data_IF_990407215462
#
_entry.id   IF_990407215462
#
_cell.length_a   1.000
_cell.length_b   1.000
_cell.length_c   1.000
_cell.angle_alpha   90.00
_cell.angle_beta   90.00
_cell.angle_gamma   90.00
#
_symmetry.space_group_name_H-M   'P 1'
#
loop_
_entity.id
_entity.type
_entity.pdbx_description
1 polymer ?
#
# COMPACT_ATOMS: atom_id res chain seq x y z
N UNK A 1 -20.97 25.84 25.68
CA UNK A 1 -20.11 26.20 24.78
C UNK A 1 -20.34 27.06 23.91
N UNK A 2 -18.95 27.74 23.38
CA UNK A 2 -19.18 28.17 22.42
C UNK A 2 -19.59 28.23 21.21
N UNK A 3 -20.39 29.03 20.59
CA UNK A 3 -21.04 29.03 19.25
C UNK A 3 -20.74 29.01 17.66
N UNK A 4 -19.32 29.78 18.03
CA UNK A 4 -19.02 30.30 16.86
C UNK A 4 -17.91 29.74 16.14
N UNK A 5 -17.68 29.78 14.68
CA UNK A 5 -16.92 28.63 14.65
C UNK A 5 -15.27 28.70 14.45
N UNK A 6 -14.51 27.81 14.33
CA UNK A 6 -14.54 26.68 14.33
C UNK A 6 -15.01 26.01 16.28
N UNK A 7 -14.67 26.62 17.24
CA UNK A 7 -14.67 26.68 18.51
C UNK A 7 -16.40 25.96 19.13
N UNK A 8 -17.39 25.99 18.27
CA UNK A 8 -18.44 25.37 18.56
C UNK A 8 -18.18 23.78 17.99
N UNK A 9 -17.31 23.31 17.64
CA UNK A 9 -17.32 21.91 17.30
C UNK A 9 -16.10 21.34 18.05
N UNK A 10 -15.83 22.04 18.53
CA UNK A 10 -13.87 21.37 19.11
C UNK A 10 -14.10 21.63 20.90
N UNK A 11 -14.88 20.99 21.12
CA UNK A 11 -15.07 20.95 22.63
C UNK A 11 -14.00 20.68 23.37
N UNK A 12 -13.53 20.89 24.22
CA UNK A 12 -12.65 20.82 25.55
C UNK A 12 -10.99 21.15 25.34
N UNK A 13 -10.28 20.56 25.20
CA UNK A 13 -8.53 20.71 25.23
C UNK A 13 -8.44 20.14 24.11
N UNK A 14 -7.74 20.83 23.37
CA UNK A 14 -7.80 20.62 21.62
C UNK A 14 -6.09 19.58 21.84
N UNK A 15 -5.93 19.31 20.83
CA UNK A 15 -4.70 18.40 20.09
C UNK A 15 -3.41 19.39 19.80
N UNK A 16 -3.20 19.95 20.62
CA UNK A 16 -2.58 21.20 19.78
C UNK A 16 -1.08 20.79 19.35
N UNK A 17 -0.63 19.69 20.09
CA UNK A 17 0.90 19.12 19.04
C UNK A 17 0.16 18.23 17.77
N UNK A 18 -0.93 17.67 17.62
CA UNK A 18 -1.74 16.90 15.98
C UNK A 18 -1.91 18.45 15.29
N UNK A 19 -2.55 19.32 16.05
CA UNK A 19 -2.46 20.65 15.10
C UNK A 19 -0.89 21.30 14.08
N UNK A 20 -0.27 21.61 15.51
CA UNK A 20 1.01 21.96 15.23
C UNK A 20 1.73 21.08 13.81
N UNK A 21 1.63 19.87 14.18
CA UNK A 21 2.38 18.52 13.42
C UNK A 21 1.65 19.26 11.84
N UNK A 22 0.26 18.63 11.96
CA UNK A 22 -0.61 19.02 10.86
C UNK A 22 -0.06 20.45 9.85
N UNK A 23 0.00 21.64 10.24
CA UNK A 23 0.42 22.88 10.05
C UNK A 23 1.75 22.46 9.43
N UNK A 24 2.70 21.99 10.15
CA UNK A 24 4.13 21.88 9.91
C UNK A 24 3.93 21.11 8.34
N UNK A 25 3.36 19.87 8.29
CA UNK A 25 2.96 18.64 7.16
C UNK A 25 2.57 19.95 5.92
N UNK A 26 1.27 20.03 6.11
CA UNK A 26 1.03 21.43 4.73
C UNK A 26 1.57 21.88 4.28
N UNK A 27 2.75 22.97 5.20
CA UNK A 27 3.32 23.42 4.83
C UNK A 27 4.88 22.84 3.91
N UNK A 28 5.37 21.88 4.27
CA UNK A 28 6.16 20.92 3.40
C UNK A 28 5.36 20.12 2.19
N UNK A 29 3.98 19.80 1.98
CA UNK A 29 3.29 19.44 1.14
C UNK A 29 3.22 20.76 0.03
N UNK A 30 2.75 21.68 0.63
CA UNK A 30 2.63 23.40 -0.23
C UNK A 30 4.48 24.16 -0.72
N UNK A 31 5.46 23.15 -0.19
CA UNK A 31 6.77 23.86 -0.64
C UNK A 31 7.42 22.81 -1.69
N UNK A 32 6.85 21.65 -1.85
CA UNK A 32 7.18 20.67 -2.38
C UNK A 32 6.50 20.48 -3.32
N UNK A 33 5.28 20.90 -3.70
CA UNK A 33 3.74 20.89 -4.81
C UNK A 33 3.27 19.60 -4.47
N UNK A 34 1.91 19.57 -4.48
CA UNK A 34 1.06 18.87 -4.70
C UNK A 34 1.33 17.64 -6.41
N UNK A 35 1.58 18.22 -7.17
CA UNK A 35 1.80 17.84 -8.79
C UNK A 35 3.26 16.83 -8.49
N UNK A 36 4.18 17.50 -8.01
CA UNK A 36 5.41 17.11 -7.98
C UNK A 36 5.36 15.61 -7.01
N UNK A 37 4.64 15.78 -5.73
CA UNK A 37 4.76 14.50 -5.17
C UNK A 37 3.84 13.24 -5.63
N UNK A 38 2.94 13.66 -6.47
CA UNK A 38 2.01 12.61 -7.11
C UNK A 38 2.65 11.89 -8.55
N UNK A 39 3.65 13.05 -9.25
CA UNK A 39 4.12 12.37 -10.40
C UNK A 39 5.31 11.11 -9.91
N UNK A 40 5.91 11.83 -8.91
CA UNK A 40 6.98 10.87 -8.25
C UNK A 40 6.38 9.52 -7.72
N UNK A 41 5.40 9.70 -6.94
CA UNK A 41 4.83 8.17 -6.44
C UNK A 41 3.66 7.93 -7.67
N UNK A 42 3.60 7.85 -8.39
CA UNK A 42 3.11 7.36 -10.29
C UNK A 42 4.41 6.90 -11.04
N UNK A 43 5.58 7.73 -10.48
CA UNK A 43 6.78 6.76 -11.44
C UNK A 43 6.79 5.98 -10.37
N UNK A 44 7.05 5.53 -9.05
CA UNK A 44 7.39 4.73 -8.15
C UNK A 44 6.61 3.44 -8.60
N UNK A 45 5.07 3.68 -8.57
CA UNK A 45 3.76 3.19 -8.62
C UNK A 45 3.92 2.44 -10.14
N UNK A 46 4.15 2.76 -11.00
CA UNK A 46 4.26 2.40 -12.87
C UNK A 46 5.44 1.03 -12.52
N UNK A 47 6.51 2.08 -12.22
CA UNK A 47 7.76 0.32 -12.29
C UNK A 47 7.09 -0.91 -11.05
N UNK A 48 6.47 -0.64 -9.63
CA UNK A 48 6.14 -1.58 -9.20
C UNK A 48 4.90 -2.03 -9.64
N UNK A 49 4.20 -1.55 -10.68
CA UNK A 49 2.69 -2.48 -11.22
C UNK A 49 3.57 -3.43 -12.89
N UNK A 50 4.61 -2.97 -13.29
CA UNK A 50 5.10 -3.11 -14.74
C UNK A 50 5.52 -4.90 -14.52
N UNK A 51 6.73 -4.42 -13.02
CA UNK A 51 7.45 -5.34 -12.44
C UNK A 51 6.87 -6.53 -12.31
N UNK A 52 5.49 -6.32 -11.03
CA UNK A 52 4.71 -7.54 -10.16
C UNK A 52 3.83 -7.84 -11.30
N UNK A 53 3.24 -7.03 -12.40
CA UNK A 53 2.28 -7.85 -13.36
C UNK A 53 3.32 -8.89 -14.75
N UNK A 54 4.44 -8.72 -14.65
CA UNK A 54 5.49 -9.86 -15.18
C UNK A 54 5.35 -11.08 -14.76
N UNK A 55 4.71 -10.94 -13.26
CA UNK A 55 5.24 -12.35 -12.68
C UNK A 55 3.89 -13.18 -12.32
N UNK A 56 3.95 -14.12 -13.32
CA UNK A 56 2.77 -15.40 -13.46
C UNK A 56 1.88 -15.90 -12.12
N UNK A 57 2.57 -15.70 -11.09
CA UNK A 57 2.06 -16.19 -9.62
C UNK A 57 1.55 -14.95 -8.86
N UNK A 58 1.21 -13.88 -9.70
CA UNK A 58 0.91 -12.46 -8.85
C UNK A 58 -0.48 -11.89 -9.61
N UNK A 59 -1.26 -11.94 -8.78
CA UNK A 59 -2.69 -11.60 -9.07
C UNK A 59 -2.65 -10.03 -8.92
N UNK A 60 -2.88 -9.20 -9.59
CA UNK A 60 -2.96 -7.84 -9.20
C UNK A 60 -4.60 -7.53 -9.09
N UNK A 61 -4.65 -5.96 -8.56
CA UNK A 61 -6.44 -5.94 -8.42
C UNK A 61 -6.26 -4.59 -8.69
N UNK A 62 -7.34 -4.33 -8.98
CA UNK A 62 -7.67 -3.03 -9.63
C UNK A 62 -8.02 -2.40 -11.07
N UNK A 63 -7.74 -1.09 -11.64
CA UNK A 63 -7.82 -0.89 -12.66
C UNK A 63 -6.37 -0.80 -13.47
N UNK A 64 -6.25 -1.78 -15.34
CA UNK A 64 -5.07 -1.65 -15.59
C UNK A 64 -4.32 0.45 -15.82
N UNK A 65 -5.09 0.51 -16.02
CA UNK A 65 -5.01 2.11 -16.46
C UNK A 65 -4.36 2.82 -14.70
N UNK A 66 -2.69 3.10 -15.34
CA UNK A 66 -2.38 3.90 -14.19
C UNK A 66 -2.88 5.44 -14.08
N UNK A 67 -3.60 5.84 -14.69
CA UNK A 67 -3.90 6.91 -14.62
C UNK A 67 -5.19 6.90 -13.48
N UNK A 68 -6.09 5.89 -13.83
CA UNK A 68 -7.02 5.46 -12.59
C UNK A 68 -6.77 4.85 -11.09
N UNK A 69 -5.14 4.74 -10.97
CA UNK A 69 -4.92 4.35 -9.75
C UNK A 69 -4.38 5.63 -8.57
N UNK A 70 -4.54 5.41 -7.48
CA UNK A 70 -4.10 6.21 -6.57
C UNK A 70 -2.75 5.14 -6.05
N UNK A 71 -1.10 5.72 -5.45
CA UNK A 71 -0.11 5.25 -4.82
C UNK A 71 -0.13 4.11 -3.94
N UNK A 72 -1.01 3.40 -4.38
CA UNK A 72 -1.33 2.01 -4.06
C UNK A 72 -1.48 1.01 -4.98
N UNK A 73 -0.71 -0.22 -4.95
CA UNK A 73 -0.95 -1.69 -5.59
C UNK A 73 -1.76 -2.56 -4.71
N UNK A 74 -2.69 -3.37 -5.26
CA UNK A 74 -3.09 -4.49 -4.21
C UNK A 74 -2.70 -5.78 -5.04
N UNK A 75 -2.36 -6.91 -4.46
CA UNK A 75 -1.86 -8.42 -4.95
C UNK A 75 -2.18 -9.46 -4.08
N UNK A 76 -2.33 -10.69 -4.53
CA UNK A 76 -2.10 -11.83 -3.73
C UNK A 76 -0.73 -12.81 -4.09
N UNK A 77 -0.74 -13.28 -3.85
CA UNK A 77 0.09 -14.41 -3.99
C UNK A 77 0.19 -15.94 -4.28
N UNK A 78 0.13 -16.39 -5.33
CA UNK A 78 -0.64 -17.53 -5.75
C UNK A 78 -0.25 -18.63 -4.36
N UNK A 79 -1.28 -19.30 -4.02
CA UNK A 79 -0.89 -20.44 -2.73
C UNK A 79 -0.26 -20.17 -1.52
N UNK A 80 -0.70 -18.56 -1.21
CA UNK A 80 -0.16 -17.88 -0.01
C UNK A 80 -1.07 -17.29 0.63
N UNK A 81 -1.71 -17.17 1.76
CA UNK A 81 -2.56 -16.29 2.56
C UNK A 81 -1.27 -15.08 2.99
N UNK A 82 -2.47 -13.94 2.80
CA UNK A 82 -2.22 -12.80 2.24
C UNK A 82 -1.65 -12.09 3.73
N UNK A 83 -1.71 -12.51 4.67
CA UNK A 83 -1.08 -12.35 5.98
C UNK A 83 0.11 -13.12 6.54
N UNK A 84 0.19 -14.23 6.05
CA UNK A 84 1.11 -14.97 6.49
C UNK A 84 2.25 -14.33 5.27
N UNK A 85 1.92 -14.24 3.77
CA UNK A 85 2.85 -13.67 3.16
C UNK A 85 3.34 -12.03 3.25
N UNK A 86 2.56 -11.13 4.46
CA UNK A 86 2.98 -9.85 4.61
C UNK A 86 3.80 -9.91 5.83
N UNK A 87 3.80 -10.91 6.76
CA UNK A 87 4.70 -11.21 7.70
C UNK A 87 5.94 -12.04 7.13
N UNK A 88 5.98 -12.59 6.23
CA UNK A 88 7.43 -13.18 5.45
C UNK A 88 7.70 -12.30 4.87
N UNK A 89 7.31 -11.04 4.39
CA UNK A 89 8.04 -10.22 3.77
C UNK A 89 8.74 -9.27 4.64
N UNK A 90 7.73 -8.93 5.62
CA UNK A 90 8.61 -8.18 7.09
C UNK A 90 9.23 -9.32 7.61
N UNK A 91 9.68 -10.40 8.00
CA UNK A 91 10.58 -10.79 8.86
C UNK A 91 11.70 -10.85 7.45
N UNK A 92 11.56 -11.60 6.52
CA UNK A 92 12.97 -12.01 5.75
C UNK A 92 13.48 -10.41 5.25
N UNK A 93 12.58 -10.00 5.08
CA UNK A 93 13.49 -8.55 3.95
C UNK A 93 12.93 -7.19 4.31
N UNK A 94 12.57 -7.34 6.09
CA UNK A 94 12.41 -6.06 6.62
C UNK A 94 11.45 -4.44 5.76
N UNK A 95 10.55 -4.99 4.83
CA UNK A 95 9.38 -4.30 4.15
C UNK A 95 8.03 -4.63 4.18
N UNK A 96 7.67 -3.05 4.88
CA UNK A 96 6.21 -3.32 5.77
C UNK A 96 5.30 -2.89 4.77
N UNK A 97 4.24 -4.01 4.87
CA UNK A 97 2.88 -4.09 3.43
C UNK A 97 2.14 -4.07 5.01
N UNK A 98 0.68 -4.43 3.91
CA UNK A 98 -0.49 -4.99 5.01
C UNK A 98 -1.32 -5.70 4.24
N UNK A 99 -1.56 -6.88 4.88
CA UNK A 99 -2.42 -8.08 4.45
C UNK A 99 -4.08 -7.75 5.41
N UNK A 100 -4.75 -8.49 4.50
CA UNK A 100 -6.44 -8.52 4.89
C UNK A 100 -6.63 -7.77 4.36
N UNK A 101 -7.96 -7.26 4.91
CA UNK A 101 -9.18 -6.09 4.28
C UNK A 101 -9.51 -4.78 4.08
N UNK A 102 -8.05 -4.16 4.79
CA UNK A 102 -7.86 -2.48 4.45
C UNK A 102 -9.41 -1.75 4.79
N UNK A 103 -10.07 -2.12 6.10
CA UNK A 103 -11.26 -1.95 6.41
C UNK A 103 -11.73 -1.70 5.33
N UNK A 104 -12.37 -2.42 4.07
CA UNK A 104 -12.60 -2.44 3.16
C UNK A 104 -13.86 -3.40 2.27
N UNK A 105 -14.03 -4.07 3.59
CA UNK A 105 -14.60 -5.95 3.57
C UNK A 105 -15.75 -6.10 1.94
N UNK A 106 -16.56 -4.64 1.84
CA UNK A 106 -17.39 -4.98 0.48
C UNK A 106 -16.47 -4.57 -0.42
N UNK A 107 -15.35 -4.16 -0.63
CA UNK A 107 -15.03 -4.12 -1.57
C UNK A 107 -14.11 -5.01 -1.78
N UNK A 108 -13.55 -6.24 -1.03
CA UNK A 108 -13.13 -7.51 -0.77
C UNK A 108 -13.98 -8.43 -1.56
N UNK A 109 -14.88 -7.94 -1.15
CA UNK A 109 -16.35 -9.14 -1.75
C UNK A 109 -16.32 -8.81 -3.48
N UNK A 110 -16.55 -7.44 -3.84
CA UNK A 110 -16.42 -7.46 -5.07
C UNK A 110 -15.38 -7.64 -6.27
N UNK A 111 -14.05 -7.44 -5.55
CA UNK A 111 -12.95 -8.29 -6.18
C UNK A 111 -12.40 -9.39 -5.62
N UNK A 112 -13.33 -10.04 -5.52
CA UNK A 112 -13.03 -11.89 -5.03
C UNK A 112 -12.01 -12.28 -3.95
N UNK A 113 -12.22 -11.27 -2.97
CA UNK A 113 -10.76 -11.93 -1.69
C UNK A 113 -11.83 -11.81 -0.86
N UNK A 114 -12.81 -11.70 -1.03
CA UNK A 114 -13.62 -12.20 0.70
C UNK A 114 -13.15 -12.89 1.71
N UNK A 115 -12.87 -14.13 1.12
CA UNK A 115 -11.85 -15.15 2.04
C UNK A 115 -10.88 -15.65 2.59
N UNK A 116 -10.02 -14.82 1.35
CA UNK A 116 -8.43 -14.45 1.42
C UNK A 116 -8.18 -13.42 2.09
N UNK A 117 -8.60 -12.25 2.03
CA UNK A 117 -8.07 -11.14 1.69
C UNK A 117 -7.33 -10.35 0.74
N UNK A 118 -6.44 -9.41 0.76
CA UNK A 118 -5.20 -9.02 -0.29
C UNK A 118 -3.70 -8.15 0.60
N UNK A 119 -2.95 -8.35 -0.03
CA UNK A 119 -1.53 -7.64 0.71
C UNK A 119 -1.85 -6.00 -0.22
N UNK A 120 -1.99 -5.44 0.27
CA UNK A 120 -1.77 -3.73 -0.32
C UNK A 120 -0.15 -3.24 0.51
N UNK A 121 0.33 -2.66 -0.99
CA UNK A 121 1.76 -1.54 -0.97
C UNK A 121 1.31 -0.59 -1.31
N UNK A 122 1.53 0.33 -0.69
CA UNK A 122 1.59 1.60 -0.47
C UNK A 122 2.65 2.69 -1.02
N UNK A 123 2.83 3.31 -1.55
CA UNK A 123 4.06 4.16 -1.90
C UNK A 123 3.78 5.82 -1.40
N UNK A 124 4.79 6.57 -0.82
CA UNK A 124 4.22 7.63 -0.27
C UNK A 124 5.48 8.20 -0.75
N UNK A 125 5.33 10.28 -0.30
CA UNK A 125 6.67 10.78 -0.79
C UNK A 125 8.02 10.73 -0.75
N UNK A 126 8.21 9.68 0.05
CA UNK A 126 9.54 9.21 0.86
C UNK A 126 9.96 8.32 0.14
N UNK A 127 9.05 7.35 -0.03
CA UNK A 127 9.90 6.05 -1.02
C UNK A 127 10.31 6.50 -2.06
N UNK A 128 11.81 5.17 -2.27
CA UNK A 128 12.56 5.52 -3.13
C UNK A 128 12.41 4.60 -4.70
N UNK A 129 12.79 4.72 -5.28
CA UNK A 129 13.13 3.61 -6.85
C UNK A 129 13.94 2.20 -6.17
N UNK A 130 14.97 2.42 -5.60
CA UNK A 130 15.38 1.62 -4.16
C UNK A 130 14.96 0.70 -3.86
N UNK A 131 14.04 1.35 -2.82
CA UNK A 131 13.00 0.35 -1.97
C UNK A 131 11.94 0.10 -3.17
N UNK A 132 11.29 0.72 -4.00
CA UNK A 132 10.70 -0.52 -4.61
C UNK A 132 11.43 -1.38 -5.57
N UNK A 133 12.75 -1.50 -5.41
CA UNK A 133 13.24 -2.20 -6.50
C UNK A 133 13.48 -3.83 -5.45
N UNK A 134 13.84 -3.35 -4.18
CA UNK A 134 14.24 -4.14 -3.00
C UNK A 134 12.72 -5.09 -2.66
N UNK A 135 11.46 -4.32 -2.50
CA UNK A 135 10.30 -4.74 -2.52
C UNK A 135 9.55 -6.17 -3.69
N UNK A 136 9.77 -4.95 -5.04
CA UNK A 136 9.64 -6.05 -6.36
C UNK A 136 10.60 -7.90 -6.07
N UNK A 137 11.84 -7.23 -5.40
CA UNK A 137 12.77 -9.00 -5.37
C UNK A 137 12.82 -9.79 -4.87
N UNK A 138 11.77 -9.05 -3.30
CA UNK A 138 11.23 -9.66 -2.38
C UNK A 138 9.90 -10.65 -2.59
N UNK A 139 9.07 -9.89 -3.33
CA UNK A 139 7.63 -10.30 -3.68
C UNK A 139 8.22 -11.56 -4.53
N UNK A 140 8.89 -11.25 -5.86
CA UNK A 140 9.21 -12.45 -6.36
C UNK A 140 10.31 -13.43 -5.63
N UNK A 141 11.11 -13.27 -4.75
CA UNK A 141 11.67 -14.80 -4.40
C UNK A 141 10.58 -15.12 -3.43
N UNK A 142 9.62 -14.53 -2.73
CA UNK A 142 8.07 -14.98 -2.23
C UNK A 142 7.86 -16.09 -2.96
N UNK A 143 6.89 -15.17 -4.21
CA UNK A 143 6.35 -15.80 -4.96
C UNK A 143 7.06 -17.12 -5.52
N UNK A 144 8.38 -17.40 -6.09
CA UNK A 144 9.41 -18.69 -6.48
C UNK A 144 9.38 -19.71 -4.98
N UNK A 145 8.87 -19.15 -4.02
CA UNK A 145 9.42 -20.04 -3.06
C UNK A 145 8.01 -21.04 -2.81
N UNK A 146 6.79 -20.23 -2.57
CA UNK A 146 5.45 -20.72 -2.79
C UNK A 146 5.32 -21.98 -3.84
N UNK A 147 5.50 -21.59 -5.03
CA UNK A 147 5.44 -22.47 -6.42
C UNK A 147 6.12 -23.73 -6.34
N UNK A 148 7.07 -23.54 -5.06
CA UNK A 148 7.97 -25.28 -4.89
C UNK A 148 7.61 -25.61 -3.88
N UNK A 149 6.84 -25.41 -3.14
CA UNK A 149 6.43 -26.07 -1.95
C UNK A 149 5.44 -27.40 -2.57
N UNK A 150 4.52 -26.44 -3.29
CA UNK A 150 3.18 -27.07 -3.91
C UNK A 150 3.28 -28.30 -4.76
N UNK A 151 4.30 -28.19 -5.57
CA UNK A 151 5.28 -29.30 -6.16
C UNK A 151 5.65 -30.39 -5.86
N UNK A 152 5.97 -29.98 -4.02
CA UNK A 152 6.54 -31.08 -3.33
C UNK A 152 5.28 -31.61 -2.55
N UNK A 153 4.55 -31.33 -2.54
CA UNK A 153 2.93 -32.03 -1.44
C UNK A 153 2.12 -32.95 -2.37
N UNK A 154 2.78 -32.90 -3.78
CA UNK A 154 2.09 -33.76 -4.52
C UNK A 154 3.10 -35.03 -4.97
#
# INVERSE_FOLDING_TARGET
QPVEFPEGYESGTLNSPGIIGLGASVKWIKRIGIKEIHEHEMELLAQLYEDLSNMRNIEIYGPKDMNERSGIITINIEHMDCEEAAASIWENFRIAVRGGYHCAGLAHRTIGTWNTGAIRISVGPFNTRNEIRRAIDAIYKLAKKSYHKDIKEY
#
